data_IF_355984993423
#
_entry.id   IF_355984993423
#
_cell.length_a   1.000
_cell.length_b   1.000
_cell.length_c   1.000
_cell.angle_alpha   90.00
_cell.angle_beta   90.00
_cell.angle_gamma   90.00
#
_symmetry.space_group_name_H-M   'P 1'
#
loop_
_entity.id
_entity.type
_entity.pdbx_description
1 polymer ?
#
# COMPACT_ATOMS: atom_id res chain seq x y z
N UNK A 1 -32.73 -16.78 23.86
CA UNK A 1 -32.89 -16.37 22.70
C UNK A 1 -31.65 -16.26 22.00
N UNK A 2 -30.99 -16.36 20.66
CA UNK A 2 -29.88 -16.30 20.14
C UNK A 2 -30.09 -14.85 19.97
N UNK A 3 -28.99 -13.87 19.57
CA UNK A 3 -29.44 -12.73 18.62
C UNK A 3 -28.95 -12.88 17.26
N UNK A 4 -29.55 -12.31 16.06
CA UNK A 4 -29.07 -12.27 14.90
C UNK A 4 -27.69 -11.47 14.70
N UNK A 5 -26.73 -12.14 13.87
CA UNK A 5 -25.78 -11.77 13.49
C UNK A 5 -25.95 -11.09 12.29
N UNK A 6 -25.13 -9.73 11.65
CA UNK A 6 -25.48 -9.48 10.13
C UNK A 6 -23.87 -9.42 9.99
N UNK A 7 -23.36 -8.91 8.87
CA UNK A 7 -22.41 -8.51 8.16
C UNK A 7 -22.04 -7.21 8.63
N UNK A 8 -22.95 -6.54 8.56
CA UNK A 8 -22.95 -5.21 9.12
C UNK A 8 -23.97 -4.77 10.00
N UNK A 9 -23.62 -4.23 10.83
CA UNK A 9 -22.33 -3.90 11.70
C UNK A 9 -21.21 -4.66 12.45
N UNK A 10 -21.88 -5.92 12.53
CA UNK A 10 -21.30 -7.14 13.26
C UNK A 10 -19.76 -7.51 13.10
N UNK A 11 -19.66 -8.02 11.91
CA UNK A 11 -18.57 -8.67 11.15
C UNK A 11 -17.64 -7.08 11.16
N UNK A 12 -17.76 -6.25 10.27
CA UNK A 12 -17.37 -4.88 9.78
C UNK A 12 -16.35 -4.02 11.21
N UNK A 13 -17.36 -4.28 12.50
CA UNK A 13 -16.92 -3.74 13.32
C UNK A 13 -15.76 -4.73 13.85
N UNK A 14 -16.33 -6.18 14.17
CA UNK A 14 -14.96 -7.07 14.78
C UNK A 14 -13.56 -7.23 13.95
N UNK A 15 -13.67 -6.29 12.87
CA UNK A 15 -12.42 -6.55 11.97
C UNK A 15 -11.79 -5.09 12.25
N UNK A 16 -12.51 -3.91 12.23
CA UNK A 16 -12.08 -2.49 12.56
C UNK A 16 -11.44 -2.83 14.12
N UNK A 17 -12.18 -3.09 14.78
CA UNK A 17 -11.52 -3.62 16.13
C UNK A 17 -10.67 -4.02 16.45
N UNK A 18 -10.29 -5.04 16.12
CA UNK A 18 -9.08 -6.21 15.36
C UNK A 18 -8.01 -5.21 15.07
N UNK A 19 -8.15 -4.80 13.87
CA UNK A 19 -7.00 -3.74 12.97
C UNK A 19 -7.04 -2.52 14.36
N UNK A 20 -7.49 -1.74 15.11
CA UNK A 20 -7.27 -0.74 15.68
C UNK A 20 -6.42 -1.46 17.23
N UNK A 21 -6.86 -2.39 17.65
CA UNK A 21 -6.24 -3.56 18.52
C UNK A 21 -4.68 -3.65 18.28
N UNK A 22 -4.82 -4.31 17.13
CA UNK A 22 -3.48 -4.89 16.60
C UNK A 22 -2.02 -3.88 16.15
N UNK A 23 -2.60 -2.11 16.09
CA UNK A 23 -1.54 -1.29 15.56
C UNK A 23 -0.98 -0.80 16.75
N UNK A 24 -1.75 -0.75 17.81
CA UNK A 24 -1.56 -0.17 19.11
C UNK A 24 -0.26 -1.52 19.64
N UNK A 25 0.14 -2.70 19.14
CA UNK A 25 0.78 -3.54 19.68
C UNK A 25 2.23 -3.32 19.28
N UNK A 26 3.28 -3.26 20.36
CA UNK A 26 4.71 -2.97 20.17
C UNK A 26 5.44 -4.26 19.48
N UNK A 27 5.99 -3.71 18.44
CA UNK A 27 6.49 -4.81 17.84
C UNK A 27 8.47 -5.14 18.06
N UNK A 28 8.59 -4.31 19.04
CA UNK A 28 9.85 -4.14 19.53
C UNK A 28 10.12 -4.33 21.01
N UNK A 29 11.77 -4.49 21.37
CA UNK A 29 11.51 -4.40 22.63
C UNK A 29 11.30 -3.12 23.33
N UNK A 30 11.29 -1.92 22.72
CA UNK A 30 10.77 -0.35 22.82
C UNK A 30 9.71 -0.38 23.83
N UNK A 31 8.42 -1.22 23.60
CA UNK A 31 7.62 -1.57 24.29
C UNK A 31 6.43 0.20 23.77
N UNK A 32 7.35 0.53 22.81
CA UNK A 32 6.12 1.98 22.58
C UNK A 32 5.06 1.37 20.82
N UNK A 33 4.19 2.21 21.21
CA UNK A 33 3.11 2.09 19.80
C UNK A 33 3.20 2.15 18.58
N UNK A 34 3.54 1.54 17.57
CA UNK A 34 3.96 1.69 16.39
C UNK A 34 3.21 2.93 16.04
N UNK A 35 3.77 3.86 14.92
CA UNK A 35 3.50 5.35 14.46
C UNK A 35 2.79 5.20 13.29
N UNK A 36 3.27 3.90 12.61
CA UNK A 36 2.18 3.39 11.41
C UNK A 36 1.99 1.49 11.46
N UNK A 37 1.07 1.44 10.91
CA UNK A 37 0.05 0.18 10.66
C UNK A 37 0.37 -0.10 9.01
N UNK A 38 0.71 -1.26 8.66
CA UNK A 38 0.53 -1.91 7.24
C UNK A 38 -0.45 -2.66 7.46
N UNK A 39 -1.91 -2.63 6.77
CA UNK A 39 -2.59 -3.88 7.05
C UNK A 39 -2.81 -3.77 4.84
N UNK A 40 -2.73 -5.74 5.06
CA UNK A 40 -2.48 -5.94 3.78
C UNK A 40 -4.20 -6.64 3.55
N UNK A 41 -5.33 -6.36 3.16
CA UNK A 41 -6.08 -7.25 2.59
C UNK A 41 -5.37 -8.26 1.34
N UNK A 42 -5.92 -9.55 1.90
CA UNK A 42 -5.97 -10.70 0.45
C UNK A 42 -6.75 -10.44 -0.38
N UNK A 43 -7.07 -10.70 -1.75
CA UNK A 43 -8.10 -11.36 -2.72
C UNK A 43 -8.06 -10.01 -3.44
N UNK A 44 -9.37 -10.47 -4.89
CA UNK A 44 -9.28 -8.97 -5.14
C UNK A 44 -10.87 -8.65 -5.45
N UNK A 45 -10.40 -6.87 -5.52
CA UNK A 45 -11.45 -6.04 -5.13
C UNK A 45 -13.17 -6.65 -6.24
N UNK A 46 -13.88 -7.12 -5.46
CA UNK A 46 -15.40 -7.01 -6.13
C UNK A 46 -15.81 -8.69 -6.09
N UNK A 47 -14.91 -9.25 -5.33
CA UNK A 47 -14.62 -10.86 -5.02
C UNK A 47 -15.46 -11.03 -3.61
N UNK A 48 -16.28 -12.17 -3.39
CA UNK A 48 -17.35 -12.02 -2.18
C UNK A 48 -17.10 -12.18 -0.65
N UNK A 49 -15.18 -12.71 -1.07
CA UNK A 49 -14.51 -13.02 0.28
C UNK A 49 -14.04 -11.44 0.22
N UNK A 50 -13.54 -10.77 -0.73
CA UNK A 50 -13.16 -9.51 -0.09
C UNK A 50 -14.06 -8.46 0.91
N UNK A 51 -15.36 -8.79 0.02
CA UNK A 51 -16.27 -8.06 0.42
C UNK A 51 -16.25 -7.26 2.05
N UNK A 52 -16.55 -8.28 2.70
CA UNK A 52 -16.48 -7.49 4.41
C UNK A 52 -15.06 -6.96 4.62
N UNK A 53 -14.10 -7.31 4.67
CA UNK A 53 -13.12 -6.23 4.18
C UNK A 53 -13.06 -5.30 4.27
N UNK A 54 -13.66 -4.74 2.70
CA UNK A 54 -13.47 -3.69 2.16
C UNK A 54 -14.38 -2.80 2.64
N UNK A 55 -15.39 -3.30 2.78
CA UNK A 55 -16.57 -2.84 3.60
C UNK A 55 -16.28 -2.11 4.96
N UNK A 56 -15.75 -3.04 5.65
CA UNK A 56 -15.15 -2.73 7.12
C UNK A 56 -14.00 -1.46 6.94
N UNK A 57 -12.88 -1.50 5.90
CA UNK A 57 -11.99 -0.52 6.01
C UNK A 57 -12.49 1.03 5.00
N UNK A 58 -13.74 0.72 4.34
CA UNK A 58 -14.46 1.83 4.46
C UNK A 58 -14.93 2.28 5.36
N UNK A 59 -15.41 1.98 6.39
CA UNK A 59 -16.20 2.42 7.44
C UNK A 59 -14.79 2.79 8.27
N UNK A 60 -13.79 1.98 8.59
CA UNK A 60 -12.73 2.39 9.00
C UNK A 60 -11.87 3.58 8.87
N UNK A 61 -11.79 4.16 7.95
CA UNK A 61 -11.15 5.16 7.30
C UNK A 61 -11.97 6.70 7.59
N UNK A 62 -13.65 6.59 7.63
CA UNK A 62 -14.45 7.49 8.27
C UNK A 62 -14.40 7.66 9.60
N UNK A 63 -13.74 6.64 10.32
CA UNK A 63 -13.90 6.22 12.05
C UNK A 63 -12.63 7.16 12.22
N UNK A 64 -11.06 6.66 11.75
CA UNK A 64 -10.06 6.98 12.13
C UNK A 64 -9.58 8.30 11.51
N UNK A 65 -10.65 9.23 10.47
CA UNK A 65 -10.57 10.23 9.85
C UNK A 65 -9.61 9.77 8.64
N UNK A 66 -9.63 10.86 7.18
CA UNK A 66 -8.89 10.13 5.95
C UNK A 66 -7.19 10.76 6.74
N UNK A 67 -7.00 11.92 7.07
CA UNK A 67 -5.58 12.23 7.37
C UNK A 67 -4.88 10.90 7.83
N UNK A 68 -5.76 9.72 8.59
CA UNK A 68 -4.89 8.47 9.77
C UNK A 68 -4.95 7.18 8.69
N UNK A 69 -5.76 7.55 7.67
CA UNK A 69 -6.11 6.42 6.73
C UNK A 69 -5.02 6.87 5.34
N UNK A 70 -4.24 5.94 4.66
CA UNK A 70 -4.14 5.99 3.28
C UNK A 70 -4.01 4.23 2.73
N UNK A 71 -4.82 4.32 1.38
CA UNK A 71 -4.87 3.34 0.25
C UNK A 71 -3.89 3.37 -1.07
N UNK A 72 -3.31 1.89 -0.78
CA UNK A 72 -2.20 1.87 -1.88
C UNK A 72 -3.30 0.75 -2.62
N UNK A 73 -3.24 0.40 -3.73
CA UNK A 73 -4.02 -0.26 -4.88
C UNK A 73 -3.42 -1.19 -5.57
N UNK A 74 -2.88 -2.19 -5.35
CA UNK A 74 -1.57 -3.20 -6.15
C UNK A 74 -2.49 -3.77 -7.41
N UNK A 75 -2.23 -3.63 -8.18
CA UNK A 75 -2.93 -4.13 -9.78
C UNK A 75 -1.51 -5.09 -10.64
N UNK A 76 -2.25 -5.52 -11.51
CA UNK A 76 -1.18 -6.18 -12.29
C UNK A 76 -1.34 -5.40 -13.84
N UNK A 77 -0.56 -4.81 -14.10
CA UNK A 77 -0.62 -4.57 -15.59
C UNK A 77 -0.21 -6.20 -16.70
N UNK A 78 -0.90 -6.26 -17.65
CA UNK A 78 -0.26 -7.79 -18.32
C UNK A 78 -0.27 -6.74 -19.55
N UNK A 79 1.16 -7.42 -20.26
CA UNK A 79 1.60 -7.10 -21.26
C UNK A 79 0.72 -8.20 -22.58
N UNK A 80 0.37 -7.58 -23.43
CA UNK A 80 0.01 -8.11 -24.59
C UNK A 80 0.28 -7.64 -25.76
N UNK A 81 0.61 -8.37 -27.21
CA UNK A 81 1.62 -7.93 -27.83
C UNK A 81 2.97 -6.99 -27.68
N UNK A 82 3.54 -6.98 -26.95
CA UNK A 82 4.46 -6.02 -26.13
C UNK A 82 3.59 -4.78 -25.79
N UNK A 83 2.30 -4.67 -25.49
CA UNK A 83 2.13 -3.56 -25.18
C UNK A 83 1.31 -3.91 -23.53
N UNK A 84 1.49 -2.68 -22.85
CA UNK A 84 0.88 -2.67 -21.27
C UNK A 84 -0.49 -2.08 -21.69
N UNK A 85 -1.62 -3.07 -20.67
CA UNK A 85 -2.81 -2.83 -20.73
C UNK A 85 -3.57 -1.95 -19.74
N UNK A 86 -3.79 -1.49 -19.61
CA UNK A 86 -4.31 -0.28 -18.25
C UNK A 86 -5.42 -0.81 -17.83
N UNK A 87 -6.89 -1.60 -19.05
CA UNK A 87 -8.16 -1.54 -18.74
C UNK A 87 -8.11 -2.10 -17.11
N UNK A 88 -7.61 -3.61 -17.25
CA UNK A 88 -7.96 -4.10 -15.62
C UNK A 88 -7.80 -3.32 -14.57
N UNK A 89 -6.54 -2.85 -14.55
CA UNK A 89 -6.34 -1.68 -13.62
C UNK A 89 -7.39 -0.67 -13.42
N UNK A 90 -7.64 0.04 -14.30
CA UNK A 90 -8.65 0.98 -14.67
C UNK A 90 -10.41 0.48 -14.00
N UNK A 91 -10.82 -0.81 -14.45
CA UNK A 91 -11.55 -1.70 -14.40
C UNK A 91 -11.73 -1.50 -12.26
N UNK A 92 -10.67 -2.18 -11.72
CA UNK A 92 -10.37 -2.61 -10.84
C UNK A 92 -10.87 -1.11 -9.78
N UNK A 93 -10.26 -0.30 -10.24
CA UNK A 93 -10.25 1.09 -9.55
C UNK A 93 -11.38 1.86 -9.49
N UNK A 94 -12.39 1.50 -10.58
CA UNK A 94 -13.84 1.81 -11.26
C UNK A 94 -14.73 0.97 -9.40
N UNK A 95 -14.43 0.27 -9.61
CA UNK A 95 -15.43 -1.03 -8.47
C UNK A 95 -14.68 -1.14 -7.15
N UNK A 96 -13.71 -0.30 -7.05
CA UNK A 96 -13.11 -0.47 -5.57
C UNK A 96 -13.73 1.40 -5.32
N UNK A 97 -13.96 2.25 -5.87
CA UNK A 97 -14.55 3.26 -5.85
C UNK A 97 -16.02 2.95 -5.61
N UNK A 98 -16.58 2.42 -6.66
CA UNK A 98 -18.03 2.26 -6.38
C UNK A 98 -18.65 1.53 -5.04
N UNK A 99 -17.29 1.08 -4.16
CA UNK A 99 -17.25 0.47 -3.07
C UNK A 99 -17.10 1.66 -2.09
N UNK A 100 -16.97 3.05 -2.65
CA UNK A 100 -16.76 3.92 -1.51
C UNK A 100 -15.17 4.16 -0.90
N UNK A 101 -14.30 3.63 -1.61
CA UNK A 101 -13.13 3.51 -1.45
C UNK A 101 -12.12 4.46 -2.90
N UNK A 102 -11.44 5.26 -2.35
CA UNK A 102 -10.56 5.87 -3.65
C UNK A 102 -8.76 5.77 -2.94
N UNK A 103 -8.09 5.28 -4.15
CA UNK A 103 -6.94 4.82 -3.54
C UNK A 103 -6.22 5.86 -3.66
N UNK A 104 -5.19 6.33 -2.94
CA UNK A 104 -3.76 7.48 -2.70
C UNK A 104 -2.58 7.14 -3.69
N UNK A 105 -2.64 6.01 -3.66
CA UNK A 105 -1.20 5.12 -4.77
C UNK A 105 -2.15 3.92 -5.51
N UNK A 106 -1.14 3.39 -6.53
CA UNK A 106 -1.35 2.74 -7.33
C UNK A 106 -0.22 2.04 -7.63
N UNK A 107 0.46 0.87 -7.10
CA UNK A 107 0.85 0.17 -7.10
C UNK A 107 1.12 -0.71 -8.71
N UNK A 108 1.83 -0.49 -9.42
CA UNK A 108 1.25 -1.57 -10.87
C UNK A 108 2.28 -2.25 -10.78
N UNK A 109 1.83 -3.85 -10.52
CA UNK A 109 2.84 -4.57 -10.96
C UNK A 109 3.21 -5.27 -12.34
N UNK A 110 4.25 -5.37 -13.04
CA UNK A 110 4.47 -5.16 -14.05
C UNK A 110 5.86 -6.41 -14.64
N UNK A 111 6.17 -7.16 -15.80
CA UNK A 111 7.02 -7.03 -16.27
C UNK A 111 8.43 -6.29 -16.57
N UNK A 112 8.16 -5.21 -17.03
CA UNK A 112 8.74 -3.78 -17.46
C UNK A 112 8.44 -2.93 -17.06
N UNK A 113 9.34 -1.98 -16.72
CA UNK A 113 9.26 -0.45 -16.57
C UNK A 113 7.96 0.48 -17.16
N UNK A 114 7.19 0.94 -16.39
CA UNK A 114 5.94 1.49 -16.99
C UNK A 114 6.44 2.48 -18.17
N UNK A 115 5.20 2.13 -19.35
CA UNK A 115 5.20 3.51 -20.51
C UNK A 115 4.59 4.73 -19.78
N UNK A 116 5.72 6.01 -19.89
CA UNK A 116 4.71 6.99 -20.02
C UNK A 116 3.67 7.25 -20.57
N UNK A 117 2.83 6.44 -21.44
CA UNK A 117 1.65 6.73 -22.03
C UNK A 117 0.60 6.08 -21.33
N UNK A 118 1.22 4.56 -20.38
CA UNK A 118 0.44 4.40 -19.42
C UNK A 118 -0.06 5.01 -18.34
N UNK A 119 0.98 5.52 -17.80
CA UNK A 119 1.21 6.33 -16.58
C UNK A 119 -0.11 7.62 -16.89
N UNK A 120 -0.14 8.37 -18.15
CA UNK A 120 -1.05 9.40 -18.26
C UNK A 120 -1.92 8.83 -18.13
N UNK A 121 -2.39 7.51 -19.00
CA UNK A 121 -3.45 6.66 -19.27
C UNK A 121 -4.20 6.40 -17.64
N UNK A 122 -3.42 6.14 -17.02
CA UNK A 122 -3.70 5.68 -15.80
C UNK A 122 -4.36 7.00 -14.48
N UNK A 123 -3.67 8.15 -14.29
CA UNK A 123 -3.45 9.53 -14.25
C UNK A 123 -5.12 9.60 -14.62
N UNK A 124 -5.45 10.15 -15.61
CA UNK A 124 -6.52 10.68 -16.36
C UNK A 124 -7.60 9.15 -15.86
N UNK A 125 -7.86 8.52 -15.87
CA UNK A 125 -9.04 7.46 -15.71
C UNK A 125 -9.12 6.52 -14.15
N UNK A 126 -8.03 6.94 -13.46
CA UNK A 126 -7.94 6.25 -12.11
C UNK A 126 -8.41 7.97 -11.04
N UNK A 127 -7.99 9.12 -11.91
CA UNK A 127 -7.85 10.53 -10.80
C UNK A 127 -6.77 10.36 -9.69
N UNK A 128 -5.84 9.85 -10.25
CA UNK A 128 -4.57 9.81 -9.38
C UNK A 128 -3.63 10.88 -10.07
N UNK A 129 -2.62 11.69 -9.26
CA UNK A 129 -1.35 12.23 -9.94
C UNK A 129 -0.14 11.32 -10.42
N UNK A 130 0.21 11.69 -11.60
CA UNK A 130 1.30 11.09 -12.33
C UNK A 130 2.54 10.58 -10.84
N UNK A 131 2.63 11.04 -9.88
CA UNK A 131 3.88 10.41 -8.50
C UNK A 131 2.86 9.98 -7.86
N UNK A 132 1.79 9.25 -8.22
CA UNK A 132 0.76 8.38 -7.62
C UNK A 132 0.76 6.75 -8.30
N UNK A 133 0.95 6.94 -9.23
CA UNK A 133 1.34 5.87 -10.75
C UNK A 133 2.63 5.18 -9.85
N UNK A 134 2.56 4.23 -9.04
CA UNK A 134 4.30 3.45 -8.98
C UNK A 134 4.64 2.14 -9.88
N UNK A 135 5.53 2.04 -10.65
CA UNK A 135 5.61 0.79 -11.16
C UNK A 135 6.95 -0.27 -10.36
N UNK A 136 6.04 -1.18 -10.41
CA UNK A 136 6.52 -2.71 -9.63
C UNK A 136 7.24 -3.36 -10.49
N UNK A 137 8.16 -3.30 -11.47
CA UNK A 137 8.60 -4.18 -12.35
C UNK A 137 9.44 -5.38 -12.27
N UNK A 138 9.65 -6.38 -12.74
CA UNK A 138 10.65 -7.44 -12.25
C UNK A 138 11.79 -6.93 -11.92
N UNK A 139 12.64 -7.38 -11.22
CA UNK A 139 14.17 -6.61 -10.46
C UNK A 139 14.86 -8.30 -10.25
N UNK A 140 16.21 -8.20 -10.37
CA UNK A 140 16.95 -9.25 -9.94
C UNK A 140 16.60 -10.14 -8.59
N UNK A 141 16.28 -9.52 -7.55
CA UNK A 141 15.74 -9.80 -6.46
C UNK A 141 14.43 -9.26 -6.00
N UNK A 142 13.70 -9.93 -4.93
CA UNK A 142 12.55 -9.28 -4.35
C UNK A 142 13.01 -8.46 -3.28
N UNK A 143 13.99 -8.21 -2.89
CA UNK A 143 15.06 -7.20 -2.07
C UNK A 143 15.10 -6.12 -2.83
N UNK A 144 15.08 -5.72 -3.97
CA UNK A 144 14.95 -4.64 -4.56
C UNK A 144 14.14 -3.31 -4.63
N UNK A 145 12.79 -4.30 -4.59
CA UNK A 145 11.79 -3.56 -4.79
C UNK A 145 11.11 -2.81 -3.91
N UNK A 146 11.61 -2.76 -2.50
CA UNK A 146 11.90 -1.16 -1.42
C UNK A 146 12.88 -0.52 -2.05
N UNK A 147 14.16 -0.69 -2.72
CA UNK A 147 14.80 0.52 -3.02
C UNK A 147 13.96 1.01 -4.42
N UNK A 148 13.46 0.12 -5.38
CA UNK A 148 12.68 0.37 -6.50
C UNK A 148 11.57 2.00 -5.96
N UNK A 149 10.83 1.39 -4.74
CA UNK A 149 9.62 2.37 -4.50
C UNK A 149 9.95 3.25 -4.19
N UNK A 150 11.14 3.45 -2.80
CA UNK A 150 11.85 4.97 -2.42
C UNK A 150 12.57 5.31 -3.53
N UNK A 151 13.03 5.02 -4.85
CA UNK A 151 13.22 6.05 -5.65
C UNK A 151 12.11 6.28 -6.60
N UNK A 152 11.04 6.17 -6.32
CA UNK A 152 9.74 6.88 -6.85
C UNK A 152 9.45 7.59 -5.67
N UNK A 153 9.45 7.94 -4.98
CA UNK A 153 8.97 9.25 -3.83
C UNK A 153 7.68 8.49 -3.25
N UNK A 154 7.61 7.37 -2.73
CA UNK A 154 6.45 6.28 -1.61
C UNK A 154 6.72 7.14 -0.13
N UNK A 155 8.13 7.34 0.00
CA UNK A 155 8.46 7.67 1.70
C UNK A 155 8.24 9.02 1.40
N UNK A 156 8.49 9.91 0.65
CA UNK A 156 8.17 11.52 0.64
C UNK A 156 6.16 11.53 0.56
N UNK A 157 5.90 10.78 -0.35
CA UNK A 157 4.44 10.98 -0.57
C UNK A 157 3.62 10.48 0.75
N UNK A 158 4.03 9.45 1.39
CA UNK A 158 3.18 9.21 2.56
C UNK A 158 3.61 9.93 4.21
N UNK A 159 4.71 10.94 3.90
CA UNK A 159 5.34 11.30 5.21
C UNK A 159 4.25 12.34 5.05
N UNK A 160 4.06 13.35 3.76
CA UNK A 160 2.71 14.38 3.71
C UNK A 160 1.54 14.13 3.69
N UNK A 161 1.30 12.71 3.21
CA UNK A 161 0.31 12.28 2.55
C UNK A 161 -1.11 12.22 5.04
N UNK A 162 0.33 11.63 5.20
CA UNK A 162 -0.08 10.74 6.52
C UNK A 162 0.39 12.28 7.70
N UNK A 163 1.10 13.01 7.43
CA UNK A 163 1.79 13.94 8.52
C UNK A 163 2.35 13.62 9.22
N UNK A 164 3.49 12.49 8.42
CA UNK A 164 4.43 11.76 9.20
C UNK A 164 5.75 12.90 9.92
N UNK A 165 5.71 13.89 9.04
CA UNK A 165 6.94 15.18 9.57
C UNK A 165 6.10 15.72 10.97
N UNK A 166 5.03 15.61 11.38
CA UNK A 166 5.02 16.20 12.99
C UNK A 166 5.10 15.13 13.70
N UNK A 167 5.48 13.78 13.11
CA UNK A 167 6.23 12.75 14.59
C UNK A 167 7.53 13.28 15.35
N UNK A 168 7.43 13.30 16.38
CA UNK A 168 9.21 13.44 17.04
C UNK A 168 10.08 12.42 17.16
N UNK A 169 10.88 12.49 16.29
CA UNK A 169 11.46 11.59 16.27
C UNK A 169 13.37 11.78 16.24
N UNK A 170 13.75 11.20 17.35
CA UNK A 170 15.03 11.20 17.99
C UNK A 170 15.92 11.31 17.04
N UNK A 171 17.00 12.19 17.45
CA UNK A 171 18.40 11.55 16.61
C UNK A 171 18.98 10.59 16.39
N UNK A 172 18.86 9.42 17.66
CA UNK A 172 19.48 8.06 17.41
C UNK A 172 18.33 7.32 16.69
N UNK A 173 17.04 7.73 16.93
CA UNK A 173 15.85 6.35 15.50
C UNK A 173 16.26 7.08 14.49
N UNK A 174 16.43 8.22 14.43
CA UNK A 174 17.17 8.92 13.05
C UNK A 174 18.60 8.04 12.24
N UNK A 175 19.20 8.30 12.98
CA UNK A 175 20.84 7.21 12.43
C UNK A 175 20.68 5.99 12.36
N UNK A 176 19.98 5.07 13.16
CA UNK A 176 19.43 3.71 13.34
C UNK A 176 18.68 3.77 12.22
N UNK A 177 17.45 4.35 11.69
CA UNK A 177 16.84 4.24 10.38
C UNK A 177 17.80 4.05 9.59
N UNK A 178 18.81 5.23 9.09
CA UNK A 178 19.71 5.46 8.02
C UNK A 178 20.52 4.23 8.27
N UNK A 179 21.34 3.73 9.26
CA UNK A 179 22.21 2.76 9.04
C UNK A 179 21.43 1.04 8.53
N UNK A 180 20.26 1.42 8.84
CA UNK A 180 19.14 -0.11 8.64
C UNK A 180 19.19 0.06 6.82
N UNK A 181 18.84 1.41 6.52
CA UNK A 181 18.45 1.44 5.16
C UNK A 181 19.98 0.82 4.22
N UNK A 182 21.32 1.76 4.63
CA UNK A 182 22.25 1.45 4.36
C UNK A 182 22.78 0.06 4.32
N UNK A 183 22.92 -0.93 5.75
CA UNK A 183 22.80 -2.29 5.40
C UNK A 183 22.26 -2.94 4.32
N UNK A 184 20.54 -2.63 4.23
CA UNK A 184 19.66 -3.11 3.03
C UNK A 184 20.21 -3.25 1.42
N UNK A 185 20.71 -1.72 1.67
CA UNK A 185 21.08 -1.49 0.57
C UNK A 185 22.34 -2.14 0.16
N UNK A 186 23.18 -2.56 0.90
CA UNK A 186 24.27 -2.98 1.09
C UNK A 186 24.29 -4.68 0.46
N UNK A 187 23.22 -5.33 1.08
CA UNK A 187 22.60 -6.86 1.31
C UNK A 187 22.50 -6.41 -0.18
N UNK A 188 21.58 -6.27 -1.17
CA UNK A 188 21.45 -6.51 -2.18
C UNK A 188 22.13 -6.11 -3.27
N UNK A 189 23.20 -5.26 -3.27
CA UNK A 189 24.56 -5.12 -4.01
C UNK A 189 25.17 -6.59 -3.98
N UNK A 190 24.94 -7.09 -2.44
CA UNK A 190 26.18 -8.39 -2.51
C UNK A 190 25.50 -9.50 -2.82
N UNK A 191 24.34 -9.60 -2.98
CA UNK A 191 23.37 -10.74 -3.24
C UNK A 191 23.46 -10.62 -5.13
N UNK A 192 24.15 -10.04 -5.33
CA UNK A 192 24.83 -9.79 -7.19
C UNK A 192 25.75 -10.67 -7.06
N UNK A 193 26.72 -10.51 -6.49
CA UNK A 193 27.76 -11.36 -6.39
C UNK A 193 28.27 -12.22 -6.08
N UNK A 194 26.90 -12.93 -5.23
CA UNK A 194 26.98 -14.26 -5.05
C UNK A 194 26.37 -15.51 -6.06
N UNK A 195 26.03 -14.69 -7.20
CA UNK A 195 24.86 -15.30 -8.44
C UNK A 195 26.04 -15.58 -9.68
N UNK A 196 27.28 -15.16 -9.82
CA UNK A 196 28.38 -15.49 -10.81
C UNK A 196 29.29 -16.92 -10.07
#
# INVERSE_FOLDING_TARGET
MGKTVQVVPHITNAIQDHVERVARIAVDDSRQEPDVCIIELGGTVGDIESAPFVEAMRQFQFRVGHENFALIHVSLIPVINGEQKSKPTQAAIRDLRGLGLAPDLIACRCSQPLEPALIEKLTMFCHVGPGQVLGVHDVSSTYHVPLLLRQQGILEYFTKRLQLDTISVSSRQKTEGEQRWIRWKNLTVSYHLLKV
#
